data_IF_990848703126
#
_entry.id   IF_990848703126
#
_cell.length_a   1.000
_cell.length_b   1.000
_cell.length_c   1.000
_cell.angle_alpha   90.00
_cell.angle_beta   90.00
_cell.angle_gamma   90.00
#
_symmetry.space_group_name_H-M   'P 1'
#
loop_
_entity.id
_entity.type
_entity.pdbx_description
1 polymer ?
#
# COMPACT_ATOMS: atom_id res chain seq x y z
N UNK A 1 10.69 -9.35 6.75
CA UNK A 1 11.73 -8.73 6.84
C UNK A 1 11.44 -7.24 8.10
N UNK A 2 9.63 -6.97 7.78
CA UNK A 2 9.50 -6.02 8.65
C UNK A 2 9.90 -5.92 10.15
N UNK A 3 9.66 -8.04 10.66
CA UNK A 3 10.04 -8.05 11.94
C UNK A 3 11.59 -7.51 12.52
N UNK A 4 12.42 -7.80 11.36
CA UNK A 4 13.94 -7.84 12.08
C UNK A 4 14.35 -6.32 12.41
N UNK A 5 13.33 -5.58 11.46
CA UNK A 5 13.98 -4.00 11.77
C UNK A 5 12.52 -3.17 12.57
N UNK A 6 11.48 -3.74 12.93
CA UNK A 6 10.23 -3.19 13.82
C UNK A 6 9.88 -3.76 14.85
N UNK A 7 10.84 -5.02 14.91
CA UNK A 7 10.03 -5.97 16.17
C UNK A 7 8.75 -6.78 15.63
N UNK A 8 8.54 -8.28 16.08
CA UNK A 8 6.95 -8.45 15.41
C UNK A 8 5.60 -7.64 15.88
N UNK A 9 5.92 -6.42 16.78
CA UNK A 9 4.99 -5.68 17.15
C UNK A 9 5.47 -4.05 16.72
N UNK A 10 4.52 -3.11 15.59
CA UNK A 10 4.56 -2.31 15.53
C UNK A 10 3.53 -1.46 14.70
N UNK A 11 3.41 0.02 15.46
CA UNK A 11 2.05 0.94 14.94
C UNK A 11 1.45 0.58 13.73
N UNK A 12 2.07 1.00 12.41
CA UNK A 12 1.34 1.06 11.25
C UNK A 12 2.14 -0.24 9.71
N UNK A 13 1.15 -0.88 9.47
CA UNK A 13 2.09 -1.75 8.39
C UNK A 13 0.75 -1.63 7.48
N UNK A 14 1.09 -0.77 6.46
CA UNK A 14 0.57 -0.20 5.15
C UNK A 14 0.68 -1.01 3.39
N UNK A 15 -0.61 -0.74 2.41
CA UNK A 15 -0.14 -1.47 1.29
C UNK A 15 -1.07 -1.04 0.78
N UNK A 16 -0.92 -1.32 -0.89
CA UNK A 16 -2.24 -1.88 -1.70
C UNK A 16 -3.25 -2.22 -1.18
N UNK A 17 -4.40 -1.99 -1.67
CA UNK A 17 -6.08 -2.55 -1.37
C UNK A 17 -5.98 -3.75 -1.55
N UNK A 18 -4.81 -4.33 -2.86
CA UNK A 18 -4.78 -5.50 -3.41
C UNK A 18 -3.86 -6.29 -2.68
N UNK A 19 -3.47 -6.20 -1.42
CA UNK A 19 -2.49 -6.29 -0.44
C UNK A 19 -3.16 -7.02 0.62
N UNK A 20 -4.47 -6.85 0.87
CA UNK A 20 -5.09 -7.32 2.23
C UNK A 20 -5.43 -8.81 1.81
N UNK A 21 -5.46 -9.15 0.81
CA UNK A 21 -5.44 -10.58 0.41
C UNK A 21 -5.21 -10.80 -0.52
N UNK A 22 -4.29 -12.30 -0.54
CA UNK A 22 -3.88 -12.46 0.23
C UNK A 22 -2.62 -12.73 0.67
N UNK A 23 -1.62 -11.35 0.90
CA UNK A 23 -0.60 -10.87 1.15
C UNK A 23 -0.28 -10.61 3.00
N UNK A 24 -1.61 -9.61 3.35
CA UNK A 24 -1.14 -8.78 4.65
C UNK A 24 -1.93 -9.96 5.60
N UNK A 25 -2.67 -10.77 4.94
CA UNK A 25 -3.52 -11.83 5.85
C UNK A 25 -2.41 -12.77 6.19
N UNK A 26 -1.59 -13.68 5.24
CA UNK A 26 -0.38 -14.36 5.31
C UNK A 26 0.71 -13.78 6.23
N UNK A 27 1.21 -12.53 6.21
CA UNK A 27 1.72 -11.97 6.90
C UNK A 27 1.65 -11.99 8.71
N UNK A 28 0.31 -11.89 8.79
CA UNK A 28 -0.42 -11.74 10.33
C UNK A 28 -0.16 -13.69 10.69
N UNK A 29 -0.80 -14.47 9.91
CA UNK A 29 -0.85 -15.54 10.37
C UNK A 29 1.21 -16.13 10.14
N UNK A 30 1.50 -15.36 9.61
CA UNK A 30 3.35 -16.16 9.86
C UNK A 30 3.92 -15.53 11.09
N UNK A 31 3.79 -13.84 11.44
CA UNK A 31 3.76 -13.37 12.73
C UNK A 31 3.39 -14.03 13.94
N UNK A 32 1.91 -14.52 13.77
CA UNK A 32 1.07 -15.19 15.11
C UNK A 32 1.56 -16.11 15.36
N UNK A 33 1.96 -17.48 13.95
CA UNK A 33 2.94 -18.46 14.30
C UNK A 33 3.99 -18.20 15.27
N UNK A 34 4.80 -17.12 14.72
CA UNK A 34 6.18 -16.86 15.23
C UNK A 34 6.32 -16.23 16.46
N UNK A 35 5.77 -15.85 16.88
CA UNK A 35 5.23 -15.24 18.11
C UNK A 35 4.98 -16.01 19.09
N UNK A 36 3.65 -17.47 18.88
CA UNK A 36 3.33 -18.29 19.22
C UNK A 36 4.52 -18.99 19.71
N UNK A 37 5.02 -19.48 18.90
CA UNK A 37 6.45 -20.39 19.38
C UNK A 37 6.93 -19.62 20.24
N UNK A 38 7.49 -18.33 19.95
CA UNK A 38 8.23 -17.40 21.03
C UNK A 38 7.14 -17.41 22.79
N UNK A 39 6.06 -17.83 22.96
CA UNK A 39 5.12 -17.02 23.86
C UNK A 39 4.40 -17.99 23.98
N UNK A 40 4.17 -19.07 24.86
CA UNK A 40 3.34 -20.02 25.27
C UNK A 40 3.06 -18.78 26.84
N UNK A 41 2.57 -17.75 27.06
CA UNK A 41 2.47 -16.73 27.76
C UNK A 41 2.27 -15.55 27.05
N UNK A 42 1.11 -15.26 26.38
CA UNK A 42 0.72 -13.39 26.67
C UNK A 42 0.78 -12.51 25.46
N UNK A 43 -1.07 -12.10 25.14
CA UNK A 43 -0.76 -10.52 24.17
C UNK A 43 -1.17 -10.70 22.82
N UNK A 44 -2.10 -10.86 22.74
CA UNK A 44 -2.55 -10.35 21.26
C UNK A 44 -2.52 -8.85 21.47
N UNK A 45 -1.66 -8.39 20.24
CA UNK A 45 -1.53 -7.16 19.78
C UNK A 45 -1.47 -6.74 18.65
N UNK A 46 -2.31 -5.50 18.31
CA UNK A 46 -3.41 -5.22 17.40
C UNK A 46 -2.49 -3.76 16.20
N UNK A 47 -1.57 -4.28 15.39
CA UNK A 47 -1.11 -3.44 14.37
C UNK A 47 -2.12 -2.96 13.38
N UNK A 48 -2.27 -1.83 13.42
CA UNK A 48 -2.96 -0.25 12.60
C UNK A 48 -2.43 -0.47 11.40
N UNK A 49 -4.07 -0.70 9.98
CA UNK A 49 -3.48 -0.86 9.13
C UNK A 49 -4.19 0.76 8.45
N UNK A 50 -3.24 0.77 7.69
CA UNK A 50 -3.63 1.81 6.47
C UNK A 50 -3.60 1.30 5.17
N UNK A 51 -4.50 1.75 4.36
CA UNK A 51 -4.69 0.87 3.21
C UNK A 51 -4.70 2.09 2.20
N UNK A 52 -4.54 1.83 0.89
CA UNK A 52 -4.40 2.49 0.14
C UNK A 52 -5.66 2.20 -1.07
N UNK A 53 -6.55 3.21 -1.76
CA UNK A 53 -7.00 2.32 -3.31
C UNK A 53 -6.42 3.04 -4.52
N UNK A 54 -6.25 2.04 -4.88
CA UNK A 54 -5.60 2.69 -6.46
C UNK A 54 -6.46 1.50 -7.38
N UNK A 55 -7.45 2.29 -7.91
CA UNK A 55 -8.49 1.03 -9.08
C UNK A 55 -7.62 1.97 -11.01
N UNK A 56 -6.28 1.57 -10.97
CA UNK A 56 -6.65 2.01 -12.22
C UNK A 56 -7.70 0.70 -13.03
N UNK A 57 -8.56 1.57 -13.96
CA UNK A 57 -9.31 1.17 -14.83
C UNK A 57 -8.43 0.97 -15.92
N UNK A 58 -7.55 0.87 -16.77
CA UNK A 58 -6.59 0.51 -17.46
C UNK A 58 -4.45 -0.04 -17.11
N UNK A 59 -4.85 -1.10 -18.23
CA UNK A 59 -4.06 -1.93 -17.95
C UNK A 59 -2.52 -1.24 -17.91
N UNK A 60 -2.56 -0.01 -18.54
CA UNK A 60 -1.84 1.10 -18.78
C UNK A 60 -0.78 1.44 -17.37
N UNK A 61 -0.85 1.46 -16.40
CA UNK A 61 -0.50 2.10 -15.41
C UNK A 61 0.42 1.09 -14.70
N UNK A 62 0.40 -0.35 -14.80
CA UNK A 62 1.28 -1.40 -14.59
C UNK A 62 2.82 -1.83 -14.87
N UNK A 63 2.97 -0.95 -16.43
CA UNK A 63 3.86 -1.44 -16.80
C UNK A 63 5.23 -0.15 -17.80
N UNK A 64 4.20 1.04 -17.69
CA UNK A 64 4.92 2.03 -18.22
C UNK A 64 6.29 2.92 -17.77
N UNK A 65 5.97 3.03 -16.28
CA UNK A 65 7.22 3.98 -15.97
C UNK A 65 8.63 4.16 -16.66
N UNK A 66 9.00 2.97 -16.80
CA UNK A 66 10.29 2.96 -17.75
C UNK A 66 10.64 3.58 -19.40
N UNK A 67 9.75 3.25 -20.03
CA UNK A 67 9.87 3.27 -20.62
C UNK A 67 9.11 4.89 -22.21
N UNK A 68 8.70 5.36 -21.02
CA UNK A 68 8.09 6.76 -21.56
C UNK A 68 8.87 7.46 -20.80
N UNK A 69 9.46 8.73 -21.36
CA UNK A 69 10.01 10.16 -20.78
C UNK A 69 8.31 10.43 -20.10
N UNK A 70 8.74 11.03 -18.36
CA UNK A 70 6.91 11.43 -18.37
C UNK A 70 6.59 12.24 -19.23
N UNK A 71 5.40 12.36 -19.88
CA UNK A 71 4.84 12.92 -20.41
C UNK A 71 4.55 14.78 -19.14
N UNK A 72 4.69 14.48 -18.48
CA UNK A 72 4.67 15.34 -17.31
C UNK A 72 5.33 15.65 -16.26
N UNK A 73 5.46 16.81 -15.22
CA UNK A 73 6.34 17.14 -14.55
C UNK A 73 6.14 16.27 -13.70
N UNK A 74 6.87 15.39 -12.90
CA UNK A 74 6.75 14.55 -11.64
C UNK A 74 6.16 15.38 -10.34
N UNK A 75 6.15 17.28 -10.48
CA UNK A 75 5.04 17.56 -9.26
C UNK A 75 3.68 17.79 -10.00
N UNK A 76 3.37 17.64 -11.01
CA UNK A 76 1.75 17.70 -11.60
C UNK A 76 1.12 16.03 -11.28
N UNK A 77 1.95 15.33 -11.78
CA UNK A 77 1.49 14.02 -10.83
C UNK A 77 1.41 13.28 -9.20
N UNK A 78 2.39 14.17 -8.94
CA UNK A 78 2.31 13.95 -7.42
C UNK A 78 0.80 14.62 -6.77
N UNK A 79 0.79 16.05 -7.11
CA UNK A 79 -0.74 17.16 -7.03
C UNK A 79 -1.79 16.35 -7.31
N UNK A 80 -1.56 15.49 -8.85
CA UNK A 80 -3.07 14.58 -9.26
C UNK A 80 -3.25 13.98 -8.25
N UNK A 81 -2.11 12.64 -7.78
CA UNK A 81 -2.31 11.91 -6.74
C UNK A 81 -2.75 12.21 -5.06
N UNK A 82 -2.67 13.38 -5.29
CA UNK A 82 -2.92 13.56 -3.25
C UNK A 82 -4.31 14.51 -3.83
N UNK A 83 -4.55 14.78 -4.68
CA UNK A 83 -6.30 15.54 -5.24
C UNK A 83 -7.17 14.46 -4.32
N UNK A 84 -6.89 13.37 -4.10
CA UNK A 84 -8.00 12.11 -3.86
C UNK A 84 -7.34 11.98 -2.70
N UNK A 85 -8.40 11.45 -1.63
CA UNK A 85 -7.94 10.71 -0.62
C UNK A 85 -7.46 9.54 -0.73
N UNK A 86 -6.67 8.74 0.32
CA UNK A 86 -5.96 7.95 0.07
C UNK A 86 -6.47 6.65 -0.20
N UNK A 87 -7.25 6.62 0.66
CA UNK A 87 -8.70 5.37 0.87
C UNK A 87 -10.01 5.51 -0.29
N UNK A 88 -9.83 6.89 -1.26
CA UNK A 88 -10.60 6.69 -2.51
C UNK A 88 -10.15 5.58 -3.56
N UNK A 89 -10.71 5.42 -4.94
CA UNK A 89 -10.35 5.16 -5.93
C UNK A 89 -9.75 6.22 -6.63
N UNK A 90 -8.40 6.16 -7.23
CA UNK A 90 -8.02 7.37 -8.02
C UNK A 90 -8.53 7.01 -9.45
N UNK A 91 -9.25 7.79 -10.12
CA UNK A 91 -9.15 7.33 -11.80
C UNK A 91 -8.45 8.45 -12.21
N UNK A 92 -7.60 7.60 -13.35
CA UNK A 92 -6.50 7.85 -14.14
C UNK A 92 -7.03 8.41 -15.25
N UNK A 93 -7.50 10.06 -15.85
CA UNK A 93 -7.64 10.63 -16.91
C UNK A 93 -6.49 11.64 -17.66
N UNK A 94 -5.83 11.77 -18.61
CA UNK A 94 -5.64 12.79 -18.65
C UNK A 94 -5.69 14.10 -18.99
N UNK A 95 -6.85 14.27 -18.82
CA UNK A 95 -7.45 15.77 -18.76
C UNK A 95 -7.71 16.02 -16.71
N UNK A 96 -7.63 14.91 -16.03
CA UNK A 96 -7.56 15.23 -15.00
C UNK A 96 -6.13 15.63 -14.53
N UNK A 97 -5.32 15.42 -14.95
CA UNK A 97 -3.43 15.81 -14.87
C UNK A 97 -3.41 17.39 -15.09
N UNK A 98 -4.23 17.40 -16.45
CA UNK A 98 -4.05 18.68 -16.74
C UNK A 98 -4.59 19.78 -16.39
N UNK A 99 -5.63 19.50 -15.41
CA UNK A 99 -6.73 20.37 -14.44
C UNK A 99 -6.02 20.23 -13.38
N UNK A 100 -4.89 20.02 -12.65
CA UNK A 100 -4.21 19.56 -11.28
C UNK A 100 -3.10 19.87 -11.73
#
# INVERSE_FOLDING_TARGET
MSAHYLTYTFDIHGGGMDLILRHHENEIAQRAISVIGFIMGSLQQMVRKCQNHLVTSSPLVRSKAHTNPFVYHPLALRYFLMGTHYRSPVNYSIEQIEIA
#
